data_IF_400988806528
#
_entry.id   IF_400988806528
#
_cell.length_a   1.000
_cell.length_b   1.000
_cell.length_c   1.000
_cell.angle_alpha   90.00
_cell.angle_beta   90.00
_cell.angle_gamma   90.00
#
_symmetry.space_group_name_H-M   'P 1'
#
loop_
_entity.id
_entity.type
_entity.pdbx_description
1 polymer ?
#
# COMPACT_ATOMS: atom_id res chain seq x y z
N UNK A 1 -62.54 14.08 -18.73
CA UNK A 1 -61.48 14.57 -17.97
C UNK A 1 -60.26 13.48 -17.64
N UNK A 2 -59.37 14.30 -18.12
CA UNK A 2 -57.94 14.13 -18.52
C UNK A 2 -57.00 14.62 -17.45
N UNK A 3 -56.27 13.32 -16.85
CA UNK A 3 -54.43 13.48 -16.26
C UNK A 3 -54.27 11.93 -16.52
N UNK A 4 -53.36 12.30 -17.62
CA UNK A 4 -52.06 12.46 -17.75
C UNK A 4 -51.04 12.67 -16.85
N UNK A 5 -50.13 11.50 -17.27
CA UNK A 5 -48.83 11.44 -16.71
C UNK A 5 -48.07 10.82 -15.48
N UNK A 6 -46.74 9.82 -15.18
CA UNK A 6 -46.08 9.87 -16.13
C UNK A 6 -44.90 8.93 -15.37
N UNK A 7 -44.54 7.86 -16.29
CA UNK A 7 -43.56 6.67 -15.85
C UNK A 7 -42.02 7.25 -15.62
N UNK A 8 -41.51 6.72 -14.54
CA UNK A 8 -40.25 6.87 -14.02
C UNK A 8 -39.44 5.44 -13.39
N UNK A 9 -39.20 4.69 -14.82
CA UNK A 9 -37.93 3.88 -14.21
C UNK A 9 -36.78 4.70 -13.99
N UNK A 10 -36.36 4.35 -12.78
CA UNK A 10 -34.86 4.34 -12.11
C UNK A 10 -34.43 3.07 -12.43
N UNK A 11 -33.48 3.79 -13.45
CA UNK A 11 -32.46 2.66 -13.72
C UNK A 11 -31.20 2.86 -12.54
N UNK A 12 -30.75 2.44 -12.06
CA UNK A 12 -29.80 3.09 -10.97
C UNK A 12 -28.65 2.01 -12.18
N UNK A 13 -27.79 3.00 -12.54
CA UNK A 13 -26.52 2.49 -13.44
C UNK A 13 -25.47 2.33 -12.43
N UNK A 14 -25.03 1.25 -11.65
CA UNK A 14 -23.64 0.85 -11.07
C UNK A 14 -22.44 1.38 -11.52
N UNK A 15 -22.37 2.75 -11.89
CA UNK A 15 -20.81 3.03 -11.90
C UNK A 15 -20.17 2.71 -11.06
N UNK A 16 -19.31 1.56 -11.77
CA UNK A 16 -17.74 1.14 -11.53
C UNK A 16 -16.89 2.08 -11.75
N UNK A 17 -17.17 2.89 -11.14
CA UNK A 17 -15.59 3.96 -11.31
C UNK A 17 -14.39 2.92 -10.86
N UNK A 18 -13.57 3.23 -12.14
CA UNK A 18 -12.34 2.73 -11.68
C UNK A 18 -11.71 3.94 -11.00
N UNK A 19 -11.83 4.05 -9.47
CA UNK A 19 -11.00 5.21 -9.02
C UNK A 19 -9.43 4.99 -8.92
N UNK A 20 -9.26 6.09 -9.43
CA UNK A 20 -7.87 6.30 -9.73
C UNK A 20 -6.65 6.03 -8.69
N UNK A 21 -6.19 4.42 -8.46
CA UNK A 21 -4.99 4.11 -7.72
C UNK A 21 -4.03 5.61 -7.10
N UNK A 22 -4.30 5.94 -5.51
CA UNK A 22 -3.38 6.39 -5.52
C UNK A 22 -1.91 6.10 -5.65
N UNK A 23 -1.39 6.07 -6.70
CA UNK A 23 -0.03 6.16 -6.95
C UNK A 23 1.57 6.10 -5.92
N UNK A 24 1.49 5.49 -4.81
CA UNK A 24 2.96 5.68 -4.11
C UNK A 24 3.40 4.28 -5.00
N UNK A 25 4.62 3.59 -4.92
CA UNK A 25 5.42 1.99 -5.62
C UNK A 25 4.22 1.84 -6.94
N UNK A 26 4.82 2.09 -8.06
CA UNK A 26 3.88 1.91 -9.27
C UNK A 26 3.20 0.85 -9.34
N UNK A 27 1.92 0.46 -9.81
CA UNK A 27 1.22 -0.93 -10.31
C UNK A 27 1.90 -0.57 -11.66
N UNK A 28 2.81 -2.06 -11.70
CA UNK A 28 2.82 -2.20 -13.21
C UNK A 28 1.87 -3.36 -13.97
N UNK A 29 1.54 -4.41 -13.31
CA UNK A 29 0.87 -5.58 -14.00
C UNK A 29 0.30 -5.84 -12.25
N UNK A 30 -0.55 -6.97 -13.01
CA UNK A 30 -0.78 -8.01 -11.86
C UNK A 30 -0.75 -9.54 -12.41
N UNK A 31 -0.41 -10.41 -11.64
CA UNK A 31 -0.41 -12.14 -11.56
C UNK A 31 0.39 -11.97 -12.74
N UNK A 32 1.81 -11.27 -12.31
CA UNK A 32 3.41 -10.98 -13.21
C UNK A 32 4.20 -12.68 -12.90
N UNK A 33 4.80 -13.19 -13.56
CA UNK A 33 5.54 -14.67 -13.42
C UNK A 33 6.63 -14.14 -14.29
N UNK A 34 7.80 -14.93 -13.51
CA UNK A 34 9.03 -14.65 -14.62
C UNK A 34 9.61 -13.60 -14.03
N UNK A 35 9.25 -12.45 -12.89
CA UNK A 35 9.69 -11.30 -12.99
C UNK A 35 11.65 -11.33 -13.03
N UNK A 36 11.84 -10.09 -13.78
CA UNK A 36 13.16 -9.55 -14.33
C UNK A 36 12.90 -8.19 -13.89
N UNK A 37 14.40 -8.02 -13.21
CA UNK A 37 14.76 -6.05 -12.86
C UNK A 37 16.03 -5.85 -13.74
N UNK A 38 16.16 -5.00 -14.56
CA UNK A 38 17.68 -4.50 -14.93
C UNK A 38 17.46 -2.80 -15.15
N UNK A 39 18.43 -2.64 -14.86
CA UNK A 39 18.95 -0.59 -14.79
C UNK A 39 19.88 -0.19 -15.54
N UNK A 40 19.56 0.31 -16.53
CA UNK A 40 21.07 0.79 -17.38
C UNK A 40 21.33 2.01 -17.22
N UNK A 41 22.60 2.24 -17.85
CA UNK A 41 23.22 3.62 -16.88
C UNK A 41 22.76 5.15 -17.27
N UNK A 42 21.62 4.60 -17.98
CA UNK A 42 20.34 5.99 -17.89
C UNK A 42 19.67 6.60 -16.79
N UNK A 43 19.90 5.52 -15.97
CA UNK A 43 18.68 5.45 -14.86
C UNK A 43 17.05 5.12 -15.39
N UNK A 44 17.38 4.19 -16.15
CA UNK A 44 15.81 3.86 -16.49
C UNK A 44 16.33 2.18 -16.53
N UNK A 45 14.70 1.58 -15.83
CA UNK A 45 14.45 0.47 -15.39
C UNK A 45 14.15 -0.59 -16.68
N UNK A 46 14.55 -1.54 -16.72
CA UNK A 46 13.86 -2.47 -17.64
C UNK A 46 12.96 -3.83 -16.96
N UNK A 47 11.57 -3.81 -16.92
CA UNK A 47 11.30 -4.74 -16.26
C UNK A 47 10.42 -5.91 -17.49
N UNK A 48 11.23 -7.21 -17.47
CA UNK A 48 10.45 -8.21 -18.19
C UNK A 48 9.95 -9.48 -17.33
N UNK A 49 8.37 -9.59 -17.62
CA UNK A 49 8.07 -10.59 -16.84
C UNK A 49 6.41 -11.07 -18.13
N UNK A 50 6.12 -12.18 -17.52
CA UNK A 50 4.85 -12.95 -17.99
C UNK A 50 3.62 -12.76 -17.41
N UNK A 51 2.47 -12.10 -18.24
CA UNK A 51 1.43 -11.73 -17.80
C UNK A 51 0.20 -11.64 -19.06
N UNK A 52 -1.07 -12.28 -18.37
CA UNK A 52 -2.02 -12.02 -19.37
C UNK A 52 -1.75 -13.21 -20.81
N UNK A 53 -0.68 -14.37 -21.25
CA UNK A 53 -0.75 -14.79 -21.80
C UNK A 53 0.79 -14.67 -22.83
N UNK A 54 1.26 -13.79 -22.42
CA UNK A 54 2.55 -13.03 -22.99
C UNK A 54 3.66 -12.19 -22.45
N UNK A 55 4.58 -12.23 -22.94
CA UNK A 55 5.77 -11.17 -21.96
C UNK A 55 6.13 -10.08 -22.46
N UNK A 56 6.02 -9.22 -21.21
CA UNK A 56 6.20 -7.95 -21.42
C UNK A 56 7.56 -7.23 -21.18
N UNK A 57 7.69 -6.25 -21.60
CA UNK A 57 9.32 -5.53 -21.58
C UNK A 57 8.65 -4.06 -21.45
N UNK A 58 8.92 -3.67 -19.90
CA UNK A 58 7.89 -2.40 -19.49
C UNK A 58 9.11 -1.86 -19.09
N UNK A 59 9.48 -0.88 -19.90
CA UNK A 59 10.31 0.67 -19.64
C UNK A 59 10.16 1.54 -18.70
N UNK A 60 10.57 1.55 -17.37
CA UNK A 60 10.09 2.49 -16.10
C UNK A 60 11.58 4.04 -16.02
N UNK A 61 11.50 5.07 -16.17
CA UNK A 61 12.18 6.08 -15.75
C UNK A 61 11.32 7.10 -14.85
N UNK A 62 12.46 8.31 -14.44
CA UNK A 62 12.11 9.83 -13.87
C UNK A 62 11.47 9.99 -12.99
N UNK A 63 10.90 8.84 -11.96
CA UNK A 63 10.53 9.07 -10.91
C UNK A 63 11.40 8.50 -9.56
N UNK A 64 11.78 9.46 -8.54
CA UNK A 64 13.46 9.28 -7.44
C UNK A 64 12.39 9.36 -6.53
N UNK A 65 11.89 8.87 -5.15
CA UNK A 65 12.16 9.22 -4.52
C UNK A 65 10.37 9.86 -3.82
N UNK A 66 9.83 10.41 -2.87
CA UNK A 66 8.37 11.39 -2.59
C UNK A 66 8.79 12.36 -2.49
N UNK A 67 7.78 13.35 -2.45
CA UNK A 67 8.15 14.70 -1.53
C UNK A 67 7.08 14.47 -0.66
N UNK A 68 7.12 15.53 0.41
CA UNK A 68 6.40 15.60 1.39
C UNK A 68 4.89 16.33 1.03
N UNK A 69 3.88 15.73 1.74
CA UNK A 69 2.21 15.70 1.38
C UNK A 69 2.16 17.44 1.42
N UNK A 70 1.65 17.57 -0.23
CA UNK A 70 1.03 19.13 -0.48
C UNK A 70 0.23 19.15 -1.45
N UNK A 71 -0.89 20.29 -1.63
CA UNK A 71 -1.37 20.50 -2.29
C UNK A 71 -1.58 21.07 -3.30
N UNK A 72 -0.39 22.00 -3.43
CA UNK A 72 0.55 22.69 -4.69
C UNK A 72 1.30 22.16 -5.61
N UNK A 73 1.30 20.71 -5.19
CA UNK A 73 1.62 19.84 -6.05
C UNK A 73 0.79 18.28 -5.96
N UNK A 74 1.64 17.77 -7.60
CA UNK A 74 1.10 16.06 -7.38
C UNK A 74 1.96 15.81 -7.05
N UNK A 75 2.34 14.08 -6.25
CA UNK A 75 3.64 13.49 -5.96
C UNK A 75 4.13 12.55 -7.44
N UNK A 76 5.39 12.91 -6.93
CA UNK A 76 6.24 12.03 -8.04
C UNK A 76 5.91 10.94 -8.68
N UNK A 77 6.04 10.32 -10.24
CA UNK A 77 5.69 9.21 -10.90
C UNK A 77 6.39 9.00 -12.37
N UNK A 78 6.93 7.94 -11.90
CA UNK A 78 7.42 6.89 -13.11
C UNK A 78 6.57 7.51 -14.62
N UNK A 79 7.53 7.18 -15.78
CA UNK A 79 7.00 7.30 -17.06
C UNK A 79 7.30 5.95 -17.63
N UNK A 80 6.23 5.26 -18.14
CA UNK A 80 6.56 3.92 -19.09
C UNK A 80 5.95 3.46 -19.51
N UNK A 81 6.58 3.08 -20.63
CA UNK A 81 6.74 2.11 -21.79
C UNK A 81 6.55 0.94 -22.07
N UNK A 82 5.26 0.39 -22.26
CA UNK A 82 4.93 -1.05 -21.92
C UNK A 82 5.03 -1.62 -23.51
N UNK A 83 5.78 -1.25 -24.46
CA UNK A 83 6.28 -1.56 -25.82
C UNK A 83 8.09 -1.96 -25.89
N UNK A 84 8.60 -1.81 -24.56
CA UNK A 84 10.01 -1.74 -24.30
C UNK A 84 11.20 -0.61 -25.07
N UNK A 85 10.42 0.12 -25.02
CA UNK A 85 11.12 1.36 -25.71
C UNK A 85 10.56 2.06 -27.02
N UNK A 86 10.05 0.94 -27.90
CA UNK A 86 8.93 1.98 -29.21
C UNK A 86 8.97 2.36 -29.17
N UNK A 87 7.44 2.95 -27.99
CA UNK A 87 6.46 3.69 -27.72
C UNK A 87 7.28 5.51 -27.38
N UNK A 88 8.76 5.47 -26.68
CA UNK A 88 9.77 6.68 -26.55
C UNK A 88 10.21 6.65 -27.50
N UNK A 89 11.32 5.51 -28.23
CA UNK A 89 12.08 5.64 -28.77
C UNK A 89 12.46 5.25 -30.43
N UNK A 90 11.17 5.31 -30.69
CA UNK A 90 10.84 4.75 -31.66
C UNK A 90 11.84 3.36 -32.35
N UNK A 91 11.88 2.80 -31.15
CA UNK A 91 12.85 1.55 -31.69
C UNK A 91 12.80 0.33 -30.46
N UNK A 92 12.89 -1.05 -30.43
CA UNK A 92 13.09 -2.12 -29.27
C UNK A 92 14.31 -2.17 -28.42
N UNK A 93 14.44 -0.85 -27.45
CA UNK A 93 15.22 -0.94 -26.83
C UNK A 93 15.64 -1.99 -25.81
N UNK A 94 15.12 -2.81 -25.37
CA UNK A 94 14.83 -4.11 -25.10
C UNK A 94 15.53 -5.26 -25.46
N UNK A 95 15.76 -4.61 -26.14
CA UNK A 95 16.65 -5.97 -27.13
C UNK A 95 18.08 -6.00 -26.63
N UNK A 96 18.25 -4.90 -26.71
CA UNK A 96 19.97 -4.15 -26.34
C UNK A 96 20.33 -3.35 -24.91
N UNK A 97 19.21 -3.78 -24.35
CA UNK A 97 19.06 -3.49 -22.56
C UNK A 97 20.31 -3.84 -22.14
N UNK A 98 21.04 -3.00 -21.92
CA UNK A 98 22.15 -3.77 -20.61
C UNK A 98 21.92 -3.08 -18.88
N UNK A 99 22.37 -4.33 -18.61
CA UNK A 99 21.92 -4.16 -17.25
C UNK A 99 23.33 -3.73 -16.46
N UNK A 100 23.37 -2.34 -15.87
CA UNK A 100 24.39 -2.15 -14.83
C UNK A 100 24.01 -2.01 -13.23
N UNK A 101 23.02 -2.18 -12.93
CA UNK A 101 22.47 -2.40 -11.94
C UNK A 101 23.38 -3.86 -10.54
N UNK A 102 24.16 -3.28 -10.28
CA UNK A 102 24.63 -4.55 -8.86
C UNK A 102 23.46 -4.94 -8.03
N UNK A 103 24.01 -6.24 -6.76
CA UNK A 103 23.31 -6.63 -6.09
C UNK A 103 22.62 -5.42 -5.07
N UNK A 104 21.51 -5.43 -4.45
CA UNK A 104 21.11 -4.42 -3.49
C UNK A 104 21.92 -4.41 -2.16
N UNK A 105 22.34 -3.40 -2.15
CA UNK A 105 22.97 -2.80 -0.47
C UNK A 105 22.39 -2.06 0.05
N UNK A 106 21.06 -1.76 0.33
CA UNK A 106 20.12 -0.87 0.91
C UNK A 106 20.07 -1.73 2.46
N UNK A 107 20.21 -0.99 3.75
CA UNK A 107 20.03 -1.67 4.83
C UNK A 107 18.80 -2.07 4.93
N UNK A 108 17.75 -1.80 4.43
CA UNK A 108 16.30 -1.71 4.63
C UNK A 108 15.84 -3.31 4.29
N UNK A 109 15.17 -4.10 5.24
CA UNK A 109 14.30 -4.77 4.85
C UNK A 109 13.67 -4.45 3.87
N UNK A 110 13.52 -5.58 2.47
CA UNK A 110 12.31 -5.17 1.75
C UNK A 110 11.11 -6.65 1.96
N UNK A 111 10.07 -6.04 2.33
CA UNK A 111 8.73 -7.18 2.70
C UNK A 111 8.65 -7.68 0.79
N UNK A 112 7.27 -8.29 0.69
CA UNK A 112 7.07 -8.82 -0.32
C UNK A 112 8.08 -8.82 -1.53
N UNK A 113 9.31 -9.04 -1.36
CA UNK A 113 10.27 -9.02 -2.34
C UNK A 113 10.33 -10.19 -3.52
N UNK A 114 10.22 -9.52 -4.41
CA UNK A 114 11.05 -10.05 -6.26
C UNK A 114 11.84 -10.02 -6.64
N UNK A 115 12.14 -8.71 -6.86
CA UNK A 115 13.68 -7.96 -7.15
C UNK A 115 14.38 -7.26 -7.00
N UNK A 116 15.47 -6.49 -6.28
CA UNK A 116 15.94 -5.40 -6.35
C UNK A 116 17.59 -5.60 -6.59
N UNK A 117 17.74 -4.23 -6.56
CA UNK A 117 19.33 -4.24 -7.23
C UNK A 117 19.49 -2.37 -6.80
N UNK A 118 20.92 -1.99 -6.74
CA UNK A 118 21.60 -0.88 -6.75
C UNK A 118 22.31 -0.40 -7.65
N UNK A 119 22.11 0.71 -8.39
CA UNK A 119 21.93 1.42 -9.56
C UNK A 119 23.88 1.86 -9.22
N UNK A 120 24.50 2.03 -9.79
CA UNK A 120 25.99 3.13 -9.96
C UNK A 120 25.84 4.11 -9.12
N UNK A 121 25.18 5.04 -9.25
CA UNK A 121 24.52 6.26 -8.97
C UNK A 121 24.31 6.16 -7.13
N UNK A 122 23.90 4.98 -6.95
CA UNK A 122 23.66 5.00 -5.68
C UNK A 122 22.23 4.68 -5.31
N UNK A 123 21.14 4.88 -6.07
CA UNK A 123 19.88 4.84 -6.02
C UNK A 123 19.40 3.04 -5.84
N UNK A 124 18.24 2.88 -5.33
CA UNK A 124 18.28 1.54 -5.14
C UNK A 124 16.07 1.51 -6.24
N UNK A 125 16.50 0.16 -6.62
CA UNK A 125 15.41 -0.16 -7.30
C UNK A 125 14.14 -1.89 -6.70
N UNK A 126 13.02 -1.49 -6.44
CA UNK A 126 12.85 -2.76 -6.35
C UNK A 126 11.48 -3.19 -6.90
N UNK A 127 11.31 -4.88 -7.29
CA UNK A 127 9.72 -5.27 -7.38
C UNK A 127 9.09 -5.41 -6.09
N UNK A 128 8.30 -5.42 -5.56
CA UNK A 128 7.14 -6.34 -4.45
C UNK A 128 6.09 -6.67 -5.53
N UNK A 129 5.80 -7.91 -4.86
CA UNK A 129 4.29 -8.05 -5.18
C UNK A 129 3.40 -8.74 -4.15
N UNK A 130 2.30 -8.48 -3.76
CA UNK A 130 1.37 -8.24 -2.85
C UNK A 130 -0.19 -8.42 -3.14
N UNK A 131 -0.70 -8.59 -2.43
CA UNK A 131 -2.40 -8.42 -2.58
C UNK A 131 -2.78 -7.91 -2.20
N UNK A 132 -3.17 -6.27 -2.51
CA UNK A 132 -4.02 -5.11 -2.21
C UNK A 132 -5.30 -5.47 -1.85
N UNK A 133 -5.84 -5.92 -2.90
CA UNK A 133 -6.90 -5.58 -3.53
C UNK A 133 -7.89 -6.59 -2.76
N UNK A 134 -7.68 -7.26 -1.62
CA UNK A 134 -8.35 -8.40 -1.27
C UNK A 134 -9.45 -7.57 -0.09
N UNK A 135 -11.03 -8.28 0.03
CA UNK A 135 -11.93 -7.51 0.55
C UNK A 135 -11.74 -7.52 2.43
N UNK A 136 -12.65 -6.55 3.10
CA UNK A 136 -12.27 -6.55 3.95
C UNK A 136 -13.06 -7.83 5.08
N UNK A 137 -12.61 -7.99 6.26
CA UNK A 137 -12.98 -9.18 7.32
C UNK A 137 -13.51 -10.20 7.27
N UNK A 138 -12.39 -10.53 6.46
CA UNK A 138 -12.19 -11.90 5.99
C UNK A 138 -13.12 -12.62 5.05
N UNK A 139 -13.88 -11.32 3.84
CA UNK A 139 -14.60 -12.12 3.01
C UNK A 139 -13.67 -12.81 1.95
N UNK A 140 -14.13 -13.46 0.82
CA UNK A 140 -14.17 -14.23 -0.03
C UNK A 140 -13.76 -13.90 -0.95
N UNK A 141 -12.59 -13.30 -1.59
CA UNK A 141 -12.41 -12.41 -2.76
C UNK A 141 -12.77 -12.90 -4.16
N UNK A 142 -13.07 -12.33 -4.79
CA UNK A 142 -13.28 -12.33 -6.18
C UNK A 142 -12.23 -12.40 -6.78
N UNK A 143 -12.05 -13.32 -8.22
CA UNK A 143 -11.03 -13.23 -9.06
C UNK A 143 -9.58 -11.96 -9.34
N UNK A 144 -10.95 -10.57 -9.66
CA UNK A 144 -10.19 -9.54 -9.69
C UNK A 144 -9.80 -9.11 -8.66
N UNK A 145 -10.29 -9.37 -7.36
CA UNK A 145 -9.98 -8.94 -6.02
C UNK A 145 -8.61 -9.78 -5.18
N UNK A 146 -8.22 -10.96 -5.70
CA UNK A 146 -7.40 -11.91 -5.68
C UNK A 146 -6.17 -11.69 -6.13
N UNK A 147 -6.16 -10.66 -6.91
CA UNK A 147 -4.79 -10.37 -7.72
C UNK A 147 -3.46 -10.12 -6.91
N UNK A 148 -2.51 -10.61 -7.20
CA UNK A 148 -0.69 -10.00 -6.82
C UNK A 148 -0.87 -8.74 -7.90
N UNK A 149 -0.47 -8.08 -7.38
CA UNK A 149 -0.01 -6.83 -7.79
C UNK A 149 1.61 -7.01 -8.20
N UNK A 150 2.38 -6.47 -8.93
CA UNK A 150 3.57 -6.02 -9.42
C UNK A 150 3.61 -4.56 -9.34
N UNK A 151 5.02 -4.28 -7.88
CA UNK A 151 5.19 -2.75 -8.10
C UNK A 151 6.49 -2.47 -8.50
N UNK A 152 6.58 -1.44 -8.44
CA UNK A 152 8.25 -0.93 -8.91
C UNK A 152 8.50 0.71 -7.95
N UNK A 153 9.42 0.33 -6.98
CA UNK A 153 10.21 1.30 -6.62
C UNK A 153 11.34 1.77 -6.70
N UNK A 154 11.69 3.01 -6.87
CA UNK A 154 12.88 4.16 -6.90
C UNK A 154 13.05 4.40 -5.94
N UNK A 155 14.66 4.50 -5.34
CA UNK A 155 14.72 5.72 -4.12
C UNK A 155 15.91 5.94 -3.97
N UNK A 156 16.15 6.64 -2.77
CA UNK A 156 17.57 7.20 -2.16
C UNK A 156 17.44 7.11 -0.60
N UNK A 157 18.29 6.63 0.16
CA UNK A 157 18.44 6.80 1.10
C UNK A 157 17.47 5.72 2.19
N UNK A 158 17.01 6.20 3.07
CA UNK A 158 16.20 5.09 3.73
C UNK A 158 14.74 5.34 3.22
N UNK A 159 14.19 4.43 2.88
CA UNK A 159 12.83 4.15 2.49
C UNK A 159 11.50 4.88 3.90
N UNK A 160 10.32 4.84 3.82
CA UNK A 160 9.06 5.45 4.55
C UNK A 160 9.48 4.55 6.01
N UNK A 161 8.78 4.71 6.57
CA UNK A 161 8.83 3.94 8.49
C UNK A 161 7.52 3.85 8.92
N UNK A 162 7.14 2.60 8.75
CA UNK A 162 6.09 2.33 8.84
C UNK A 162 6.01 1.95 10.80
N UNK A 163 5.30 2.57 11.58
CA UNK A 163 5.38 2.16 13.22
C UNK A 163 4.32 1.61 13.76
N UNK A 164 4.28 0.21 14.18
CA UNK A 164 2.70 -0.02 14.99
C UNK A 164 3.16 -0.46 16.19
N UNK A 165 2.41 0.00 16.95
CA UNK A 165 2.51 -0.66 18.51
C UNK A 165 1.17 -1.51 19.17
N UNK A 166 1.13 -2.06 19.53
CA UNK A 166 -0.19 -3.34 19.76
C UNK A 166 -0.52 -2.97 21.16
N UNK A 167 -1.53 -2.68 21.58
CA UNK A 167 -2.63 -2.86 22.83
C UNK A 167 -3.87 -3.47 22.93
N UNK A 168 -4.77 -2.66 24.10
CA UNK A 168 -6.31 -3.39 23.58
C UNK A 168 -7.35 -1.75 23.59
N UNK A 169 -7.73 -2.33 23.02
CA UNK A 169 -9.19 -1.48 23.13
C UNK A 169 -9.94 -1.89 24.34
N UNK A 170 -10.85 -0.94 25.11
CA UNK A 170 -11.62 -1.62 25.92
C UNK A 170 -11.39 -2.50 26.96
N UNK A 171 -10.00 -2.37 27.36
CA UNK A 171 -8.90 -3.39 28.14
C UNK A 171 -9.50 -5.12 27.64
N UNK A 172 -10.33 -5.27 26.05
CA UNK A 172 -10.80 -6.25 25.75
C UNK A 172 -10.28 -7.01 24.70
N UNK A 173 -9.99 -6.25 23.56
CA UNK A 173 -9.92 -6.10 21.92
C UNK A 173 -8.70 -5.58 21.66
N UNK A 174 -8.34 -6.53 21.11
CA UNK A 174 -6.84 -6.36 20.55
C UNK A 174 -7.03 -4.87 19.81
N UNK A 175 -5.62 -3.96 19.99
CA UNK A 175 -5.61 -2.84 19.03
C UNK A 175 -4.34 -2.75 18.77
N UNK A 176 -3.87 -1.82 17.23
CA UNK A 176 -3.17 -1.04 16.61
C UNK A 176 -3.00 0.46 16.98
N UNK A 177 -2.16 0.34 16.75
CA UNK A 177 -1.53 2.54 16.56
C UNK A 177 -0.13 2.34 16.11
N UNK A 178 0.07 3.49 15.49
CA UNK A 178 1.08 3.90 14.57
C UNK A 178 1.19 5.28 14.05
N UNK A 179 2.17 5.22 13.37
CA UNK A 179 2.18 6.24 12.23
C UNK A 179 2.81 6.04 11.13
N UNK A 180 2.83 6.68 9.98
CA UNK A 180 3.82 6.47 8.82
C UNK A 180 4.16 7.91 8.50
N UNK A 181 5.33 7.74 8.15
CA UNK A 181 6.41 8.85 8.19
C UNK A 181 7.62 8.55 6.80
N UNK A 182 8.08 9.71 6.05
CA UNK A 182 8.91 9.86 5.11
C UNK A 182 9.88 11.36 5.28
N UNK A 183 11.44 10.53 5.54
CA UNK A 183 11.92 11.65 6.13
C UNK A 183 11.44 12.64 7.23
N UNK A 184 11.24 11.76 7.85
CA UNK A 184 10.12 13.03 9.40
C UNK A 184 9.12 13.36 9.23
N UNK A 185 8.75 13.29 7.87
CA UNK A 185 7.56 13.99 7.69
C UNK A 185 6.30 13.02 7.49
N UNK A 186 5.02 13.81 7.94
CA UNK A 186 4.31 12.72 8.25
C UNK A 186 3.29 12.35 7.04
N UNK A 187 3.08 11.11 6.85
CA UNK A 187 1.94 10.76 5.06
C UNK A 187 1.09 10.52 5.28
N UNK A 188 0.36 11.39 4.71
CA UNK A 188 -1.04 11.75 4.78
C UNK A 188 -1.50 12.08 3.56
N UNK A 189 -2.64 12.01 2.88
CA UNK A 189 -3.78 12.34 1.79
C UNK A 189 -4.50 13.69 2.30
N UNK A 190 -5.57 14.18 1.32
CA UNK A 190 -5.78 15.14 1.84
C UNK A 190 -7.46 15.06 1.12
N UNK A 191 -7.56 14.17 0.29
CA UNK A 191 -9.69 13.85 0.14
C UNK A 191 -9.27 11.83 -0.19
N UNK A 192 -10.63 11.64 0.41
CA UNK A 192 -10.75 10.30 0.02
C UNK A 192 -12.28 10.10 -0.35
N UNK A 193 -12.82 9.19 -0.57
CA UNK A 193 -14.46 9.16 -0.54
C UNK A 193 -14.72 8.49 0.53
N UNK A 194 -16.26 8.56 0.23
CA UNK A 194 -16.62 8.16 1.84
C UNK A 194 -16.63 6.85 2.43
N UNK A 195 -15.93 5.66 1.51
CA UNK A 195 -15.37 4.13 1.84
C UNK A 195 -14.69 4.52 2.40
N UNK A 196 -13.48 5.30 2.45
CA UNK A 196 -12.09 5.69 2.89
C UNK A 196 -11.21 5.22 1.66
N UNK A 197 -11.23 5.50 0.14
CA UNK A 197 -10.36 5.41 -0.97
C UNK A 197 -9.89 6.70 -1.13
N UNK A 198 -8.28 6.61 -1.33
CA UNK A 198 -7.73 7.81 -1.96
C UNK A 198 -8.13 8.66 -2.67
N UNK A 199 -8.22 9.66 -3.17
CA UNK A 199 -8.45 10.89 -4.30
C UNK A 199 -7.70 11.91 -4.63
N UNK A 200 -6.29 11.54 -4.15
CA UNK A 200 -5.38 12.08 -4.21
C UNK A 200 -4.45 11.54 -4.88
N UNK A 201 -3.17 12.20 -5.12
CA UNK A 201 -1.64 11.64 -5.45
C UNK A 201 -0.84 11.20 -3.88
N UNK A 202 -1.08 11.64 -3.28
CA UNK A 202 -0.60 11.83 -1.13
C UNK A 202 -1.46 10.52 -1.10
N UNK A 203 -2.71 10.34 -0.30
CA UNK A 203 -3.65 9.22 0.18
C UNK A 203 -2.83 7.58 -0.15
N UNK A 204 -3.01 6.77 0.71
CA UNK A 204 -2.73 5.55 0.79
C UNK A 204 -2.93 4.69 2.12
N UNK A 205 -3.87 3.79 2.14
CA UNK A 205 -4.39 3.01 2.90
C UNK A 205 -3.37 1.69 3.45
N UNK A 206 -3.32 1.88 4.91
CA UNK A 206 -2.88 1.02 5.56
C UNK A 206 -3.62 -0.57 5.43
N UNK A 207 -2.84 -1.64 5.07
CA UNK A 207 -3.68 -2.46 4.90
C UNK A 207 -3.54 -3.75 5.88
N UNK A 208 -4.63 -4.13 6.58
CA UNK A 208 -4.29 -4.97 8.07
C UNK A 208 -4.38 -6.40 7.69
N UNK A 209 -3.89 -7.58 7.84
CA UNK A 209 -4.16 -8.98 7.67
C UNK A 209 -3.89 -9.19 8.98
N UNK A 210 -4.39 -10.82 9.76
CA UNK A 210 -4.87 -11.43 10.56
C UNK A 210 -4.35 -12.34 10.41
N UNK A 211 -3.62 -13.43 11.26
CA UNK A 211 -3.41 -14.68 10.51
C UNK A 211 -4.25 -15.39 11.66
N UNK A 212 -5.01 -16.99 11.53
CA UNK A 212 -5.62 -17.50 12.64
C UNK A 212 -6.81 -17.20 13.18
N UNK A 213 -7.32 -15.96 12.70
CA UNK A 213 -8.86 -15.22 13.32
C UNK A 213 -9.77 -16.08 13.20
N UNK A 214 -11.02 -15.79 13.73
CA UNK A 214 -12.37 -16.58 13.15
C UNK A 214 -12.48 -16.14 11.33
N UNK A 215 -12.04 -15.37 11.18
CA UNK A 215 -12.25 -15.26 9.70
C UNK A 215 -11.80 -16.63 8.75
N UNK A 216 -10.90 -17.77 9.79
CA UNK A 216 -10.10 -18.74 8.66
C UNK A 216 -8.77 -18.71 8.56
N UNK A 217 -8.46 -20.09 8.07
CA UNK A 217 -7.33 -20.26 8.27
C UNK A 217 -6.04 -19.21 7.47
N UNK A 218 -4.66 -19.16 7.99
CA UNK A 218 -3.87 -18.29 7.05
C UNK A 218 -4.29 -16.87 7.61
N UNK A 219 -3.38 -16.39 6.88
CA UNK A 219 -3.50 -14.89 6.67
C UNK A 219 -5.03 -14.46 5.85
N UNK A 220 -5.44 -13.56 6.60
CA UNK A 220 -6.91 -12.55 6.54
C UNK A 220 -6.84 -11.66 6.26
N UNK A 221 -7.58 -10.63 5.24
CA UNK A 221 -8.00 -8.83 5.26
C UNK A 221 -8.85 -9.08 6.46
N UNK A 222 -8.02 -8.12 7.55
CA UNK A 222 -8.84 -7.11 8.48
C UNK A 222 -9.57 -6.04 7.78
N UNK A 223 -8.73 -5.37 7.45
CA UNK A 223 -9.27 -4.01 7.11
C UNK A 223 -8.44 -3.40 6.18
N UNK A 224 -8.94 -2.15 5.62
CA UNK A 224 -7.89 -1.10 5.19
C UNK A 224 -8.13 0.46 5.41
N UNK A 225 -7.59 1.00 6.15
CA UNK A 225 -7.65 1.94 6.29
C UNK A 225 -6.68 3.36 6.08
N UNK A 226 -6.80 4.86 6.03
CA UNK A 226 -6.11 6.09 5.85
C UNK A 226 -5.44 6.29 6.98
N UNK A 227 -4.13 6.79 7.04
CA UNK A 227 -3.58 7.56 8.19
C UNK A 227 -4.39 8.83 8.23
N UNK A 228 -4.37 9.66 9.38
CA UNK A 228 -5.04 10.88 9.62
C UNK A 228 -4.03 12.28 9.19
N UNK A 229 -4.68 13.20 8.65
CA UNK A 229 -4.14 14.25 8.53
C UNK A 229 -3.98 15.30 9.42
N UNK A 230 -3.24 16.17 9.93
CA UNK A 230 -1.99 16.18 9.16
C UNK A 230 -0.68 15.27 9.58
N UNK A 231 -1.33 14.27 10.73
CA UNK A 231 -0.09 13.46 11.79
C UNK A 231 0.47 12.30 11.01
N UNK A 232 -0.12 11.77 10.07
CA UNK A 232 -0.03 10.38 9.18
C UNK A 232 -0.18 9.39 10.39
N UNK A 233 -0.94 9.76 11.69
CA UNK A 233 -0.96 8.71 12.47
C UNK A 233 -2.19 7.73 12.14
N UNK A 234 -2.69 6.57 12.87
CA UNK A 234 -3.78 6.06 12.56
C UNK A 234 -3.86 4.85 14.09
N UNK A 235 -5.02 4.40 13.97
CA UNK A 235 -5.47 3.63 15.11
C UNK A 235 -6.57 2.66 14.17
N UNK A 236 -6.30 1.13 15.21
CA UNK A 236 -7.39 0.64 14.78
C UNK A 236 -7.91 -0.92 15.60
N UNK A 237 -8.89 -0.60 16.16
CA UNK A 237 -9.54 -2.00 17.33
C UNK A 237 -10.06 -3.36 16.60
N UNK A 238 -9.87 -4.04 17.13
CA UNK A 238 -10.30 -5.31 16.96
C UNK A 238 -11.45 -5.91 16.98
N UNK A 239 -12.77 -5.00 16.79
CA UNK A 239 -13.99 -5.69 17.55
C UNK A 239 -15.17 -6.28 16.60
N UNK A 240 -16.12 -6.79 17.18
CA UNK A 240 -17.41 -6.74 15.37
C UNK A 240 -17.47 -5.75 15.07
N UNK A 241 -17.31 -6.12 13.40
CA UNK A 241 -17.94 -5.13 12.56
C UNK A 241 -19.53 -4.96 12.04
N UNK A 242 -20.43 -4.92 12.72
CA UNK A 242 -21.14 -5.06 12.23
C UNK A 242 -22.15 -6.69 12.24
N UNK A 243 -22.42 -7.19 11.17
CA UNK A 243 -22.59 -9.22 11.66
C UNK A 243 -21.34 -9.75 11.60
N UNK A 244 -20.14 -9.09 11.20
CA UNK A 244 -18.87 -9.62 11.60
C UNK A 244 -18.00 -10.14 12.60
N UNK A 245 -17.15 -11.33 12.65
CA UNK A 245 -17.14 -11.21 14.43
C UNK A 245 -15.39 -10.58 14.10
N UNK A 246 -14.99 -10.26 15.15
CA UNK A 246 -13.72 -10.03 15.65
C UNK A 246 -12.32 -10.85 14.91
N UNK A 247 -11.64 -9.52 14.00
CA UNK A 247 -10.51 -10.38 13.37
C UNK A 247 -9.34 -10.66 14.17
N UNK A 248 -9.64 -10.70 15.52
CA UNK A 248 -8.29 -10.85 16.95
C UNK A 248 -7.51 -12.16 16.20
N UNK A 249 -6.70 -12.58 16.06
CA UNK A 249 -5.45 -13.33 15.37
C UNK A 249 -4.94 -13.85 16.18
N UNK A 250 -3.82 -14.48 15.97
CA UNK A 250 -2.30 -15.43 16.34
C UNK A 250 -1.65 -14.18 16.24
N UNK A 251 -1.12 -13.60 15.05
CA UNK A 251 -0.19 -12.22 14.32
C UNK A 251 -0.95 -11.86 13.67
N UNK A 252 -0.52 -10.24 13.56
CA UNK A 252 -0.43 -9.33 12.29
C UNK A 252 0.23 -8.80 11.70
N UNK A 253 0.09 -8.56 10.59
CA UNK A 253 0.76 -8.14 9.48
C UNK A 253 0.25 -6.47 8.75
N UNK A 254 0.55 -5.42 8.92
CA UNK A 254 0.21 -4.39 8.07
C UNK A 254 1.38 -4.22 6.94
N UNK A 255 0.55 -4.01 5.84
CA UNK A 255 1.31 -3.14 4.38
C UNK A 255 0.85 -1.86 3.91
N UNK A 256 1.55 -1.17 3.75
CA UNK A 256 1.17 0.38 3.11
C UNK A 256 1.73 0.05 2.18
N UNK A 257 1.20 1.00 0.83
CA UNK A 257 1.87 1.61 -0.65
C UNK A 257 2.76 2.72 -0.22
N UNK A 258 4.45 2.57 -0.30
CA UNK A 258 5.53 3.56 0.14
C UNK A 258 5.16 4.81 -0.48
N UNK A 259 5.36 5.76 0.20
CA UNK A 259 5.10 7.50 -0.51
C UNK A 259 5.93 7.74 -1.56
N UNK A 260 4.76 8.43 -2.49
CA UNK A 260 5.87 8.65 -4.34
C UNK A 260 6.32 7.33 -4.86
N UNK A 261 7.51 7.17 -4.69
CA UNK A 261 7.84 6.17 -6.07
C UNK A 261 8.87 4.91 -4.79
N UNK A 262 9.08 5.20 -3.60
CA UNK A 262 9.50 4.29 -2.37
C UNK A 262 8.90 3.12 -2.49
N UNK A 263 9.60 2.50 -1.68
CA UNK A 263 9.25 0.77 -1.19
C UNK A 263 7.87 0.59 -0.73
N UNK A 264 7.27 -0.38 -1.01
CA UNK A 264 6.46 -0.90 0.11
C UNK A 264 7.15 -1.26 1.33
N UNK A 265 6.10 -0.99 2.23
CA UNK A 265 6.41 -1.27 3.47
C UNK A 265 5.51 -2.31 4.42
N UNK A 266 6.56 -3.04 4.66
CA UNK A 266 5.56 -4.54 5.50
C UNK A 266 6.19 -4.37 6.93
N UNK A 267 4.90 -4.18 8.00
CA UNK A 267 5.11 -4.27 9.56
C UNK A 267 4.45 -6.08 9.62
N UNK A 268 5.27 -6.78 10.61
CA UNK A 268 4.56 -7.83 11.33
C UNK A 268 5.00 -8.00 12.54
N UNK A 269 3.90 -8.66 13.70
CA UNK A 269 4.28 -8.78 14.73
C UNK A 269 3.13 -9.80 15.23
N UNK A 270 3.40 -11.00 16.50
CA UNK A 270 2.49 -12.13 16.64
C UNK A 270 1.42 -10.79 17.89
N UNK A 271 0.25 -11.30 18.27
CA UNK A 271 -0.97 -10.65 19.02
C UNK A 271 -0.14 -10.25 20.14
N UNK A 272 -0.53 -9.69 20.52
CA UNK A 272 0.12 -8.86 22.08
C UNK A 272 -0.62 -9.97 23.68
N UNK A 273 -1.69 -10.79 23.22
CA UNK A 273 -1.81 -11.86 24.36
C UNK A 273 -3.39 -11.64 24.51
N UNK A 274 -3.53 -12.36 26.21
CA UNK A 274 -4.33 -11.53 26.98
C UNK A 274 -3.98 -10.13 27.52
N UNK A 275 -5.62 -9.42 28.28
CA UNK A 275 -4.93 -8.17 28.70
C UNK A 275 -3.75 -7.86 29.35
N UNK A 276 -3.25 -7.18 29.54
CA UNK A 276 -2.07 -6.78 30.62
C UNK A 276 -1.85 -5.54 30.91
N UNK A 277 -2.44 -4.91 32.26
CA UNK A 277 -2.16 -3.22 32.28
C UNK A 277 -1.07 -2.90 32.25
N UNK A 278 -0.10 -3.36 33.29
CA UNK A 278 1.26 -2.83 32.84
C UNK A 278 1.51 -2.62 31.31
N UNK A 279 1.54 -2.81 30.35
CA UNK A 279 1.76 -3.10 28.95
C UNK A 279 0.43 -1.92 28.81
N UNK A 280 -0.71 -1.89 28.83
CA UNK A 280 -1.75 -0.98 28.45
C UNK A 280 -0.93 0.18 28.71
N UNK A 281 -0.50 0.53 30.04
CA UNK A 281 -0.14 2.00 30.48
C UNK A 281 0.67 2.33 29.54
N UNK A 282 1.97 1.68 29.23
CA UNK A 282 3.12 2.05 28.47
C UNK A 282 2.55 2.42 27.03
N UNK A 283 1.63 1.76 26.43
CA UNK A 283 1.85 1.96 25.25
C UNK A 283 0.29 2.99 25.28
N UNK A 284 -0.28 3.27 26.48
CA UNK A 284 -1.17 4.59 26.55
C UNK A 284 0.02 6.08 26.56
N UNK A 285 1.12 5.96 26.92
CA UNK A 285 1.67 6.83 27.19
C UNK A 285 2.41 7.13 25.88
N UNK A 286 2.73 6.16 24.78
CA UNK A 286 3.26 5.85 23.81
C UNK A 286 1.98 6.77 22.77
N UNK A 287 0.62 5.82 22.47
CA UNK A 287 0.08 6.64 21.90
C UNK A 287 -0.25 8.23 22.45
N UNK A 288 0.02 8.48 23.90
CA UNK A 288 -0.22 10.47 23.73
C UNK A 288 0.84 11.16 23.05
N UNK A 289 1.93 10.48 22.85
CA UNK A 289 3.17 10.83 21.80
C UNK A 289 3.24 11.15 20.67
N UNK A 290 2.35 10.18 20.24
CA UNK A 290 1.89 10.05 18.56
C UNK A 290 0.67 10.71 18.29
N UNK A 291 -0.22 10.60 19.48
CA UNK A 291 -1.85 11.41 18.85
C UNK A 291 -2.02 13.08 19.96
N UNK A 292 -2.73 13.85 18.94
CA UNK A 292 -2.85 15.27 19.21
C UNK A 292 -3.97 14.77 20.94
N UNK A 293 -3.82 15.62 21.98
CA UNK A 293 -4.94 15.62 22.60
C UNK A 293 -6.54 15.44 22.25
N UNK A 294 -7.15 15.04 22.49
CA UNK A 294 -8.55 15.02 21.51
C UNK A 294 -8.87 13.61 20.08
N UNK A 295 -7.93 13.40 19.52
CA UNK A 295 -7.97 12.47 18.27
C UNK A 295 -8.49 11.75 18.40
N UNK A 296 -8.62 10.98 17.68
CA UNK A 296 -9.87 9.95 17.11
C UNK A 296 -9.12 8.58 17.81
N UNK A 297 -7.95 8.62 18.11
CA UNK A 297 -7.66 7.16 18.67
C UNK A 297 -7.62 7.23 20.34
N UNK A 298 -8.54 6.89 20.99
CA UNK A 298 -8.99 7.37 22.30
C UNK A 298 -8.14 5.45 22.90
N UNK A 299 -7.30 5.72 23.56
CA UNK A 299 -6.60 5.14 24.39
C UNK A 299 -7.69 4.91 25.70
N UNK A 300 -7.04 3.62 26.50
CA UNK A 300 -8.09 3.46 27.32
C UNK A 300 -7.57 4.17 29.12
#
# INVERSE_FOLDING_TARGET
MLFRSLALAIAVLALAALSGEARGSELIDRNAQGVKLAVNAQGQALLTFRARGRTWHVLAWGAVDAIAPTQARKQVKFKLDYSGGYGTYKRDVWKTFSNVCGKYTGEATLGWLVAACTAPDGSHWALQSWQRGLPNYGLRPSAKQAVWELRLSHWTGEPGQLEIGLDWAYRRFDHLFGNLTYRGEAVHGFRSTPSGMPLDTFGRNLYVDTYGSEYGAGWQRENSFLTQKPTGTFCYGFFPHGGRPSGKGARYRATVIGPGVTPDLLWQSDARGPYDRTLDLTANFEQLMLFPIGGNCRSN
#
